data_IF_849901895198
#
_entry.id   IF_849901895198
#
_cell.length_a   1.000
_cell.length_b   1.000
_cell.length_c   1.000
_cell.angle_alpha   90.00
_cell.angle_beta   90.00
_cell.angle_gamma   90.00
#
_symmetry.space_group_name_H-M   'P 1'
#
loop_
_entity.id
_entity.type
_entity.pdbx_description
1 polymer ?
#
# COMPACT_ATOMS: atom_id res chain seq x y z
N UNK A 1 23.55 -15.93 -49.65
CA UNK A 1 22.00 -15.60 -49.51
C UNK A 1 21.17 -15.92 -48.52
N UNK A 2 21.22 -14.63 -47.68
CA UNK A 2 20.01 -14.82 -46.01
C UNK A 2 20.65 -15.73 -45.33
N UNK A 3 21.30 -15.12 -44.06
CA UNK A 3 21.19 -15.44 -42.63
C UNK A 3 20.92 -13.40 -42.93
N UNK A 4 19.38 -13.54 -41.48
CA UNK A 4 18.95 -12.83 -41.09
C UNK A 4 17.54 -13.90 -40.72
N UNK A 5 17.52 -14.60 -39.56
CA UNK A 5 15.83 -14.02 -38.96
C UNK A 5 16.19 -14.92 -37.26
N UNK A 6 16.85 -14.06 -36.68
CA UNK A 6 16.81 -14.42 -35.01
C UNK A 6 16.39 -13.47 -34.23
N UNK A 7 16.47 -12.02 -34.44
CA UNK A 7 16.80 -11.32 -33.64
C UNK A 7 15.54 -10.38 -33.46
N UNK A 8 14.28 -10.45 -32.91
CA UNK A 8 12.96 -9.87 -33.16
C UNK A 8 11.74 -10.17 -31.96
N UNK A 9 12.43 -10.45 -30.91
CA UNK A 9 10.86 -11.36 -29.91
C UNK A 9 11.35 -10.50 -28.27
N UNK A 10 12.28 -9.22 -28.14
CA UNK A 10 12.10 -8.19 -27.37
C UNK A 10 11.58 -6.91 -27.80
N UNK A 11 10.67 -6.41 -26.98
CA UNK A 11 10.35 -5.41 -26.78
C UNK A 11 8.55 -4.80 -27.90
N UNK A 12 7.50 -5.96 -27.06
CA UNK A 12 6.12 -5.59 -27.21
C UNK A 12 5.94 -4.24 -26.35
N UNK A 13 5.70 -3.21 -26.67
CA UNK A 13 5.44 -1.78 -25.98
C UNK A 13 3.85 -1.94 -25.58
N UNK A 14 3.66 -1.91 -24.59
CA UNK A 14 2.54 -2.20 -23.94
C UNK A 14 1.51 -1.29 -24.59
N UNK A 15 -0.15 -1.85 -24.60
CA UNK A 15 -0.90 -1.00 -25.82
C UNK A 15 -0.78 0.21 -24.54
N UNK A 16 -1.28 1.37 -25.91
CA UNK A 16 -1.18 2.49 -25.12
C UNK A 16 -2.27 3.28 -24.01
N UNK A 17 -3.43 2.20 -24.23
CA UNK A 17 -4.51 2.33 -23.43
C UNK A 17 -3.90 1.56 -21.77
N UNK A 18 -2.82 0.65 -21.70
CA UNK A 18 -2.10 -0.08 -20.37
C UNK A 18 -1.35 1.84 -19.41
N UNK A 19 -0.45 1.74 -20.54
CA UNK A 19 0.35 3.05 -19.82
C UNK A 19 -0.72 4.22 -19.07
N UNK A 20 -1.69 4.64 -19.81
CA UNK A 20 -2.79 5.73 -19.84
C UNK A 20 -3.22 5.29 -18.41
N UNK A 21 -3.90 3.91 -17.90
CA UNK A 21 -4.40 3.41 -16.90
C UNK A 21 -2.79 3.55 -15.86
N UNK A 22 -2.24 3.17 -15.84
CA UNK A 22 -0.60 3.04 -15.02
C UNK A 22 -0.45 4.45 -14.28
N UNK A 23 -0.50 5.72 -15.41
CA UNK A 23 -0.44 6.39 -14.96
C UNK A 23 -1.56 7.45 -14.11
N UNK A 24 -3.14 6.87 -14.41
CA UNK A 24 -4.07 7.73 -13.96
C UNK A 24 -3.86 7.26 -11.95
N UNK A 25 -3.87 5.69 -12.03
CA UNK A 25 -3.93 4.80 -11.27
C UNK A 25 -2.49 5.70 -10.60
N UNK A 26 -1.54 5.81 -10.83
CA UNK A 26 -0.35 6.30 -10.00
C UNK A 26 -0.72 7.92 -9.69
N UNK A 27 -1.26 8.75 -10.13
CA UNK A 27 -1.83 10.19 -9.50
C UNK A 27 -2.35 10.30 -8.37
N UNK A 28 -3.80 8.66 -8.70
CA UNK A 28 -4.62 9.00 -7.68
C UNK A 28 -4.47 8.55 -6.62
N UNK A 29 -3.79 7.20 -6.79
CA UNK A 29 -3.32 6.39 -5.90
C UNK A 29 -2.27 7.05 -4.28
N UNK A 30 -1.24 7.82 -5.00
CA UNK A 30 -0.17 8.86 -4.66
C UNK A 30 -1.20 9.64 -3.75
N UNK A 31 -2.06 10.49 -4.41
CA UNK A 31 -2.71 11.72 -4.04
C UNK A 31 -4.04 11.19 -2.59
N UNK A 32 -4.28 9.85 -2.79
CA UNK A 32 -5.11 8.92 -1.59
C UNK A 32 -3.89 8.86 -0.85
N UNK A 33 -2.93 8.16 -1.26
CA UNK A 33 -1.55 7.78 0.11
C UNK A 33 -1.58 9.58 1.03
N UNK A 34 -1.18 10.35 0.47
CA UNK A 34 -0.53 11.41 0.66
C UNK A 34 -1.59 12.09 1.57
N UNK A 35 -3.16 12.03 1.25
CA UNK A 35 -4.23 13.19 2.32
C UNK A 35 -4.33 11.96 3.10
N UNK A 36 -4.32 10.51 3.19
CA UNK A 36 -4.60 10.11 3.98
C UNK A 36 -3.33 9.80 5.12
N UNK A 37 -2.74 9.97 4.56
CA UNK A 37 -0.85 10.38 5.88
C UNK A 37 -1.16 11.32 6.73
N UNK A 38 -1.42 12.56 5.76
CA UNK A 38 -1.68 13.77 6.03
C UNK A 38 -2.64 13.98 7.30
N UNK A 39 -4.21 13.23 7.29
CA UNK A 39 -5.30 13.20 8.19
C UNK A 39 -4.95 12.46 8.62
N UNK A 40 -4.32 11.23 9.10
CA UNK A 40 -3.62 10.70 10.29
C UNK A 40 -3.04 11.22 11.10
N UNK A 41 -1.79 12.32 10.37
CA UNK A 41 -0.29 13.05 10.92
C UNK A 41 -1.37 13.79 12.29
N UNK A 42 -2.55 14.56 11.27
CA UNK A 42 -2.69 15.99 11.91
C UNK A 42 -3.57 15.77 13.41
N UNK A 43 -4.46 14.71 12.45
CA UNK A 43 -5.71 14.24 13.46
C UNK A 43 -5.43 13.44 14.82
N UNK A 44 -4.06 13.29 14.64
CA UNK A 44 -3.67 11.86 15.56
C UNK A 44 -3.79 10.71 15.54
N UNK A 45 -4.74 10.08 14.55
CA UNK A 45 -5.36 8.88 14.52
C UNK A 45 -4.56 7.44 14.94
N UNK A 46 -5.58 6.44 15.80
CA UNK A 46 -4.51 5.74 16.18
C UNK A 46 -4.51 4.35 15.31
N UNK A 47 -4.45 5.14 13.91
CA UNK A 47 -3.97 4.08 12.85
C UNK A 47 -3.47 5.28 11.53
N UNK A 48 -2.67 4.41 10.61
CA UNK A 48 -1.60 5.13 9.63
C UNK A 48 -2.31 5.79 8.09
N UNK A 49 -3.03 4.52 7.69
CA UNK A 49 -3.56 4.28 6.71
C UNK A 49 -2.67 5.30 5.30
N UNK A 50 -1.52 5.10 5.60
CA UNK A 50 -0.19 5.85 4.72
C UNK A 50 0.19 4.85 3.79
N UNK A 51 -0.74 3.70 3.54
CA UNK A 51 -0.34 2.33 2.26
C UNK A 51 -1.88 2.01 1.72
N UNK A 52 -2.55 3.14 2.32
CA UNK A 52 -3.86 2.35 1.41
C UNK A 52 -3.68 3.24 -0.35
N UNK A 53 -3.34 3.65 -0.26
CA UNK A 53 -2.42 4.24 -1.98
C UNK A 53 -2.04 3.50 -2.59
N UNK A 54 -0.64 2.50 -1.83
CA UNK A 54 -0.06 2.12 -2.07
C UNK A 54 -0.38 0.59 -2.37
N UNK A 55 -1.42 0.26 -1.80
CA UNK A 55 -1.75 -1.19 -1.58
C UNK A 55 -3.06 -1.22 -2.75
N UNK A 56 -3.81 -0.11 -3.33
CA UNK A 56 -4.65 -0.10 -4.55
C UNK A 56 -3.91 -0.06 -5.59
N UNK A 57 -2.44 0.77 -5.89
CA UNK A 57 -1.94 1.35 -6.96
C UNK A 57 -1.29 -0.31 -7.38
N UNK A 58 -0.78 -1.03 -6.14
CA UNK A 58 -0.36 -2.41 -6.20
C UNK A 58 -1.52 -3.38 -7.34
N UNK A 59 -2.46 -3.61 -6.67
CA UNK A 59 -3.73 -4.33 -7.07
C UNK A 59 -4.13 -3.71 -8.32
N UNK A 60 -4.27 -2.46 -8.64
CA UNK A 60 -4.93 -2.14 -9.89
C UNK A 60 -3.37 -1.78 -11.14
N UNK A 61 -2.70 -1.52 -10.78
CA UNK A 61 -1.30 -1.04 -11.67
C UNK A 61 0.09 -1.72 -11.63
N UNK A 62 -0.74 -2.87 -10.74
CA UNK A 62 0.65 -3.91 -10.68
C UNK A 62 2.04 -3.58 -9.89
N UNK A 63 2.89 -4.49 -9.69
CA UNK A 63 4.29 -4.12 -8.88
C UNK A 63 4.86 -2.71 -9.03
N UNK A 64 4.91 -2.63 -10.35
CA UNK A 64 5.68 -0.94 -10.22
C UNK A 64 4.86 0.16 -9.92
N UNK A 65 3.70 0.31 -10.32
CA UNK A 65 2.45 1.43 -10.18
C UNK A 65 2.63 1.54 -8.47
N UNK A 66 2.45 0.41 -7.58
CA UNK A 66 2.25 0.29 -6.27
C UNK A 66 3.86 0.56 -5.91
N UNK A 67 4.87 0.76 -6.29
CA UNK A 67 6.39 0.78 -5.59
C UNK A 67 6.52 2.32 -6.21
N UNK A 68 6.26 2.92 -7.27
CA UNK A 68 6.53 4.12 -7.26
C UNK A 68 5.61 4.92 -6.54
N UNK A 69 4.35 4.53 -6.37
CA UNK A 69 3.14 5.49 -5.57
C UNK A 69 3.96 5.44 -3.96
N UNK A 70 4.37 4.29 -3.60
CA UNK A 70 4.74 4.41 -1.89
C UNK A 70 5.98 4.92 -2.15
N UNK A 71 6.98 4.92 -2.65
CA UNK A 71 8.25 5.64 -2.63
C UNK A 71 7.75 7.26 -2.69
N UNK A 72 7.29 7.57 -3.64
CA UNK A 72 6.88 9.00 -4.47
C UNK A 72 5.96 9.36 -3.15
N UNK A 73 5.00 8.85 -2.58
CA UNK A 73 4.07 9.12 -1.64
C UNK A 73 5.50 9.71 0.33
N UNK A 74 6.02 8.86 0.29
CA UNK A 74 7.27 9.05 1.47
C UNK A 74 8.13 10.21 0.93
N UNK A 75 8.42 10.40 -0.16
CA UNK A 75 9.45 11.25 -0.69
C UNK A 75 8.71 12.47 -0.68
N UNK A 76 7.75 12.94 -0.94
CA UNK A 76 6.57 14.02 -0.80
C UNK A 76 6.47 14.44 0.89
N UNK A 77 6.53 13.27 1.34
CA UNK A 77 5.99 13.22 2.92
C UNK A 77 7.21 14.00 3.56
N UNK A 78 7.81 13.53 3.35
CA UNK A 78 9.69 14.15 3.81
C UNK A 78 9.15 15.43 4.16
N UNK A 79 9.14 15.87 3.06
CA UNK A 79 9.29 17.91 2.87
C UNK A 79 7.78 17.87 3.39
N UNK A 80 7.13 17.63 3.77
CA UNK A 80 5.73 18.62 3.76
C UNK A 80 4.88 17.67 5.19
N UNK A 81 5.18 16.60 5.79
CA UNK A 81 4.68 16.06 6.42
C UNK A 81 6.05 15.80 7.60
N UNK A 82 6.39 14.91 7.72
CA UNK A 82 7.47 14.18 8.73
C UNK A 82 8.93 13.89 7.92
N UNK A 83 10.37 14.37 8.82
CA UNK A 83 11.33 14.18 7.92
C UNK A 83 12.07 12.11 8.10
N UNK A 84 10.87 11.78 9.03
CA UNK A 84 11.24 10.38 9.19
C UNK A 84 10.60 9.25 7.94
N UNK A 85 9.72 10.05 7.20
CA UNK A 85 8.94 9.23 6.41
C UNK A 85 9.71 8.62 5.07
N UNK A 86 10.69 9.10 4.71
CA UNK A 86 12.08 8.15 3.65
C UNK A 86 12.27 7.00 4.03
N UNK A 87 12.69 6.91 5.89
CA UNK A 87 13.24 5.72 6.83
C UNK A 87 11.96 4.45 6.32
N UNK A 88 10.41 5.17 6.69
CA UNK A 88 9.76 3.86 6.23
C UNK A 88 9.48 3.58 4.60
N UNK A 89 9.96 3.34 3.61
CA UNK A 89 10.52 3.25 2.38
C UNK A 89 10.20 1.63 1.95
N UNK A 90 11.11 0.75 3.01
CA UNK A 90 11.34 -0.44 3.12
C UNK A 90 9.71 -0.84 3.67
N UNK A 91 8.63 -0.42 4.09
CA UNK A 91 7.52 -0.87 4.69
C UNK A 91 6.95 -1.04 3.08
N UNK A 92 7.02 -0.01 2.04
CA UNK A 92 6.20 0.01 1.17
C UNK A 92 6.77 -1.20 0.17
N UNK A 93 7.97 -1.11 0.68
CA UNK A 93 8.44 -2.14 -0.61
C UNK A 93 7.89 -3.74 -0.48
N UNK A 94 8.02 -4.01 1.34
CA UNK A 94 7.68 -4.92 1.52
C UNK A 94 5.91 -5.36 1.28
N UNK A 95 5.01 -4.41 1.49
CA UNK A 95 3.75 -3.96 1.42
C UNK A 95 3.25 -4.61 -0.35
N UNK A 96 4.45 -3.90 -0.97
CA UNK A 96 4.00 -3.81 -2.24
C UNK A 96 4.15 -5.01 -2.66
N UNK A 97 5.55 -5.68 -2.52
CA UNK A 97 5.88 -7.66 -3.04
C UNK A 97 4.28 -8.41 -2.56
N UNK A 98 3.86 -8.32 -1.13
CA UNK A 98 3.36 -8.92 -0.61
C UNK A 98 1.81 -8.60 -1.24
N UNK A 99 1.45 -7.52 -1.08
CA UNK A 99 0.31 -6.95 -1.90
C UNK A 99 0.14 -7.56 -3.39
N UNK A 100 0.69 -7.91 -4.42
CA UNK A 100 1.34 -8.08 -5.65
C UNK A 100 0.92 -9.87 -5.81
N UNK A 101 1.81 -10.30 -4.74
CA UNK A 101 1.76 -11.87 -4.75
C UNK A 101 0.04 -12.18 -3.91
N UNK A 102 0.00 -11.47 -3.14
CA UNK A 102 -1.76 -11.86 -2.23
C UNK A 102 -2.69 -11.35 -3.75
N UNK A 103 -2.91 -10.34 -4.42
CA UNK A 103 -3.81 -10.29 -5.31
C UNK A 103 -3.77 -10.90 -6.43
N UNK A 104 -2.70 -11.53 -6.78
CA UNK A 104 -2.88 -12.50 -8.26
C UNK A 104 -3.60 -13.69 -7.74
N UNK A 105 -3.12 -13.90 -6.67
CA UNK A 105 -4.04 -14.79 -5.85
C UNK A 105 -5.47 -15.10 -5.38
N UNK A 106 -6.34 -13.82 -5.79
CA UNK A 106 -7.45 -13.34 -5.37
C UNK A 106 -7.75 -13.24 -4.12
N UNK A 107 -6.91 -12.79 -3.24
CA UNK A 107 -6.84 -12.81 -1.88
C UNK A 107 -8.05 -11.65 -1.63
N UNK A 108 -7.98 -10.66 -2.24
CA UNK A 108 -9.40 -9.43 -2.33
C UNK A 108 -10.42 -9.73 -3.18
N UNK A 109 -10.64 -11.13 -3.36
CA UNK A 109 -12.17 -11.48 -3.60
C UNK A 109 -13.26 -11.55 -2.55
N UNK A 110 -12.80 -11.65 -1.66
CA UNK A 110 -13.74 -12.10 -0.16
C UNK A 110 -13.36 -10.88 1.34
N UNK A 111 -14.22 -10.41 1.58
CA UNK A 111 -14.09 -9.64 3.00
C UNK A 111 -12.70 -10.82 4.21
N UNK A 112 -13.24 -11.91 4.18
CA UNK A 112 -12.04 -13.02 5.30
C UNK A 112 -10.92 -13.03 4.60
N UNK A 113 -10.82 -13.33 3.59
CA UNK A 113 -9.23 -13.22 2.74
C UNK A 113 -8.84 -12.06 2.84
N UNK A 114 -9.48 -10.73 2.55
CA UNK A 114 -8.65 -9.37 2.88
C UNK A 114 -8.36 -9.09 3.96
N UNK A 115 -8.91 -9.45 5.39
CA UNK A 115 -8.84 -9.59 6.53
C UNK A 115 -7.59 -10.04 7.03
N UNK A 116 -7.76 -11.66 6.43
CA UNK A 116 -6.32 -12.12 6.39
C UNK A 116 -4.76 -11.83 6.03
N UNK A 117 -5.41 -10.61 4.46
CA UNK A 117 -4.25 -10.36 3.86
C UNK A 117 -3.62 -8.69 4.87
N UNK A 118 -4.57 -8.15 5.44
CA UNK A 118 -4.64 -7.13 6.69
C UNK A 118 -3.73 -7.62 7.25
N UNK A 119 -4.34 -8.88 8.27
CA UNK A 119 -3.33 -9.27 9.49
C UNK A 119 -1.74 -9.77 9.22
N UNK A 120 -1.65 -10.19 8.02
CA UNK A 120 -0.29 -10.86 7.51
C UNK A 120 0.75 -9.28 7.31
N UNK A 121 0.01 -8.61 6.59
CA UNK A 121 0.56 -7.20 5.95
C UNK A 121 0.87 -6.30 7.23
N UNK A 122 0.11 -6.41 8.13
CA UNK A 122 0.16 -5.40 9.15
C UNK A 122 1.16 -6.67 10.50
N UNK A 123 1.30 -7.49 10.45
CA UNK A 123 2.63 -8.13 11.08
C UNK A 123 3.92 -7.73 10.60
N UNK A 124 4.06 -8.00 9.52
CA UNK A 124 5.33 -7.83 8.69
C UNK A 124 5.57 -6.18 8.89
N UNK A 125 5.00 -4.84 8.53
CA UNK A 125 4.64 -3.86 8.24
C UNK A 125 5.45 -3.37 10.21
N UNK A 126 4.67 -3.85 11.16
CA UNK A 126 5.19 -3.87 13.00
C UNK A 126 6.80 -4.31 12.86
N UNK A 127 6.94 -5.40 12.24
CA UNK A 127 8.87 -6.27 12.32
C UNK A 127 9.29 -5.12 11.30
N UNK A 128 9.19 -4.71 10.42
CA UNK A 128 9.86 -3.81 9.54
C UNK A 128 10.28 -2.26 9.99
N UNK A 129 8.90 -2.38 10.81
CA UNK A 129 8.60 -0.51 11.35
C UNK A 129 9.57 -0.64 12.81
N UNK A 130 9.90 -1.55 13.51
CA UNK A 130 10.68 -1.79 15.02
C UNK A 130 11.94 -0.88 14.83
N UNK A 131 12.84 -1.53 13.97
CA UNK A 131 14.18 -1.11 13.64
C UNK A 131 14.73 0.74 13.38
N UNK A 132 13.25 0.96 12.58
CA UNK A 132 13.36 2.39 11.97
C UNK A 132 12.98 3.41 13.68
N UNK A 133 12.22 2.88 14.22
CA UNK A 133 11.68 3.54 15.67
C UNK A 133 12.31 3.64 16.58
N UNK A 134 13.67 2.52 16.77
CA UNK A 134 14.71 2.47 17.30
C UNK A 134 15.79 2.97 17.16
N UNK A 135 16.32 3.91 15.52
CA UNK A 135 16.42 4.67 15.05
C UNK A 135 16.91 5.83 15.55
N UNK A 136 15.31 6.00 16.02
CA UNK A 136 14.75 7.33 15.86
C UNK A 136 14.46 8.10 17.50
N UNK A 137 14.93 7.04 18.40
CA UNK A 137 14.68 6.55 20.09
C UNK A 137 13.22 6.76 20.49
N UNK A 138 12.31 6.27 19.56
CA UNK A 138 11.06 6.41 19.73
C UNK A 138 10.22 7.46 19.54
N UNK A 139 10.84 8.59 19.19
CA UNK A 139 10.17 9.98 18.42
C UNK A 139 10.19 10.28 16.97
N UNK A 140 9.08 9.51 15.81
CA UNK A 140 8.73 9.30 15.23
C UNK A 140 7.98 10.24 14.60
N UNK A 141 7.10 10.95 15.60
CA UNK A 141 6.19 11.73 15.47
C UNK A 141 5.12 10.81 14.86
N UNK A 142 4.96 9.70 15.32
CA UNK A 142 3.84 8.49 14.89
C UNK A 142 2.41 8.78 16.07
N UNK A 143 1.49 7.73 15.71
CA UNK A 143 0.06 7.85 16.99
C UNK A 143 0.88 6.51 17.68
N UNK A 144 2.31 6.10 17.30
CA UNK A 144 2.69 4.98 18.67
C UNK A 144 3.35 5.45 19.47
N UNK A 145 4.23 6.48 19.00
CA UNK A 145 5.46 7.10 20.26
C UNK A 145 4.63 7.33 21.78
N UNK A 146 3.44 7.97 22.11
CA UNK A 146 3.27 8.33 23.48
C UNK A 146 2.74 6.79 23.70
N UNK A 147 2.43 5.88 23.32
CA UNK A 147 2.38 4.62 24.23
C UNK A 147 3.62 3.97 24.15
N UNK A 148 4.52 4.49 23.23
CA UNK A 148 6.24 3.42 23.26
C UNK A 148 6.95 4.33 24.93
N UNK A 149 6.62 5.64 24.62
CA UNK A 149 6.93 6.21 26.41
C UNK A 149 6.34 6.07 27.46
N UNK A 150 4.65 5.34 27.52
CA UNK A 150 4.40 4.97 28.21
C UNK A 150 4.85 3.79 28.54
N UNK A 151 5.07 2.75 28.32
CA UNK A 151 5.42 1.46 28.56
C UNK A 151 6.94 1.40 28.97
N UNK A 152 7.81 2.54 28.23
CA UNK A 152 9.52 2.77 29.08
C UNK A 152 9.04 2.98 30.33
N UNK A 153 8.47 4.22 30.56
CA UNK A 153 7.76 5.08 32.13
C UNK A 153 7.65 3.34 32.72
N UNK A 154 7.06 2.64 32.55
CA UNK A 154 6.74 1.45 33.12
C UNK A 154 7.35 0.69 33.53
N UNK A 155 8.82 0.81 33.17
CA UNK A 155 10.11 -0.09 33.37
C UNK A 155 10.57 -0.98 32.22
N UNK A 156 9.30 -1.48 30.84
CA UNK A 156 9.39 -2.35 30.06
C UNK A 156 10.85 -1.94 29.34
N UNK A 157 11.71 -2.94 28.96
CA UNK A 157 12.70 -2.52 28.38
C UNK A 157 12.81 -1.59 26.74
N UNK A 158 13.55 -0.76 26.28
CA UNK A 158 12.64 0.15 25.24
C UNK A 158 12.36 -0.27 23.70
N UNK A 159 13.61 -1.87 23.70
CA UNK A 159 12.85 -2.03 22.33
C UNK A 159 11.76 -3.22 22.68
N UNK A 160 11.51 -3.80 23.39
CA UNK A 160 10.03 -4.36 23.87
C UNK A 160 8.83 -3.25 23.72
N UNK A 161 9.81 -2.13 24.19
CA UNK A 161 7.78 -1.06 24.33
C UNK A 161 7.96 -0.81 22.75
N UNK A 162 8.83 -0.53 22.01
CA UNK A 162 8.91 -0.76 20.67
C UNK A 162 7.89 -1.47 19.62
N UNK A 163 8.14 -2.47 20.06
CA UNK A 163 8.16 -3.97 19.25
C UNK A 163 5.62 -3.84 20.25
N UNK A 164 6.22 -3.44 21.66
CA UNK A 164 4.43 -4.04 21.57
C UNK A 164 3.58 -2.65 21.24
N UNK A 165 3.41 -1.16 21.47
CA UNK A 165 3.50 -0.36 20.91
C UNK A 165 2.43 -0.78 19.34
N UNK A 166 3.50 -0.99 18.39
CA UNK A 166 3.09 -1.19 17.21
C UNK A 166 2.37 -2.60 16.68
N UNK A 167 2.74 -3.46 17.65
CA UNK A 167 1.34 -5.12 17.59
C UNK A 167 0.49 -4.72 17.27
N UNK A 168 -0.59 -3.76 17.84
CA UNK A 168 -1.92 -3.96 17.55
C UNK A 168 -2.27 -2.45 16.58
N UNK A 169 -1.57 -1.56 16.63
CA UNK A 169 -2.02 -0.44 15.25
C UNK A 169 -1.60 -0.59 13.86
N UNK A 170 -0.55 -1.66 14.11
CA UNK A 170 -0.07 -1.88 12.20
C UNK A 170 -1.11 -3.05 11.67
N UNK A 171 -1.14 -4.15 12.66
CA UNK A 171 -2.40 -5.00 12.20
C UNK A 171 -3.71 -4.36 12.23
N UNK A 172 -4.22 -3.80 12.72
CA UNK A 172 -5.47 -2.93 12.92
C UNK A 172 -5.22 -2.03 11.35
N UNK A 173 -4.15 -1.50 11.73
CA UNK A 173 -4.59 -0.25 10.12
C UNK A 173 -4.52 -0.95 8.94
N UNK A 174 -3.68 -2.39 8.97
CA UNK A 174 -3.43 -2.90 7.25
C UNK A 174 -4.63 -4.16 7.08
N UNK A 175 -5.57 -3.94 8.49
CA UNK A 175 -6.96 -5.06 8.65
C UNK A 175 -7.67 -3.72 7.37
N UNK A 176 -7.91 -2.30 8.15
CA UNK A 176 -8.70 -1.57 7.69
C UNK A 176 -8.59 -0.89 5.78
N UNK A 177 -7.09 -1.24 5.97
CA UNK A 177 -6.71 -0.45 4.14
C UNK A 177 -7.17 -1.84 3.49
N UNK A 178 -6.93 -2.97 3.81
CA UNK A 178 -7.58 -4.40 2.80
C UNK A 178 -8.55 -4.67 2.98
N UNK A 179 -9.68 -4.26 3.65
CA UNK A 179 -11.12 -4.18 3.93
C UNK A 179 -11.52 -3.08 2.90
N UNK A 180 -11.28 -1.80 2.99
CA UNK A 180 -11.46 -0.37 1.73
C UNK A 180 -11.13 -0.90 0.91
N UNK A 181 -9.74 -1.59 0.66
CA UNK A 181 -9.30 -2.15 -0.74
C UNK A 181 -10.66 -3.01 -1.58
N UNK A 182 -10.92 -4.20 -0.38
CA UNK A 182 -11.55 -4.92 -0.91
C UNK A 182 -13.24 -3.99 -1.78
N UNK A 183 -14.00 -3.67 -0.80
CA UNK A 183 -15.14 -2.73 -0.97
C UNK A 183 -14.90 -1.75 -2.25
N UNK A 184 -13.70 -1.03 -2.55
CA UNK A 184 -13.11 -0.93 -3.79
C UNK A 184 -13.54 -1.15 -4.84
N UNK A 185 -12.95 -2.16 -5.21
CA UNK A 185 -12.88 -3.49 -5.95
C UNK A 185 -13.77 -4.02 -5.98
N UNK A 186 -15.18 -4.47 -5.27
CA UNK A 186 -16.30 -4.92 -4.96
C UNK A 186 -17.30 -3.42 -5.88
N UNK A 187 -17.24 -2.46 -5.75
CA UNK A 187 -17.77 -1.16 -5.85
C UNK A 187 -17.50 -1.16 -7.76
N UNK A 188 -16.63 -1.35 -8.12
CA UNK A 188 -15.58 -0.68 -9.36
C UNK A 188 -16.29 -2.21 -10.37
N UNK A 189 -16.59 -3.38 -9.85
CA UNK A 189 -16.74 -4.50 -10.83
C UNK A 189 -18.44 -4.03 -10.63
N UNK A 190 -18.98 -3.85 -9.99
CA UNK A 190 -20.72 -3.30 -9.81
C UNK A 190 -20.73 -2.43 -11.08
N UNK A 191 -19.56 -1.51 -10.86
CA UNK A 191 -20.31 -0.81 -12.14
C UNK A 191 -19.45 -0.95 -13.33
N UNK A 192 -18.34 -1.12 -13.36
CA UNK A 192 -18.62 -2.11 -14.84
C UNK A 192 -19.24 -2.80 -15.63
N UNK A 193 -19.76 -3.66 -14.74
CA UNK A 193 -20.72 -4.66 -15.27
C UNK A 193 -22.02 -3.91 -15.66
N UNK A 194 -22.48 -3.09 -14.54
CA UNK A 194 -23.71 -2.68 -15.31
C UNK A 194 -23.41 -1.24 -16.27
N UNK A 195 -22.02 -1.09 -16.46
CA UNK A 195 -21.62 -0.22 -18.08
C UNK A 195 -21.20 -1.11 -19.10
N UNK A 196 -21.05 -2.36 -19.16
CA UNK A 196 -20.64 -3.38 -20.20
C UNK A 196 -22.17 -3.74 -20.06
N UNK A 197 -23.13 -4.03 -19.71
CA UNK A 197 -24.40 -4.66 -19.71
C UNK A 197 -25.20 -3.41 -20.54
N UNK A 198 -25.38 -1.88 -20.32
CA UNK A 198 -25.61 -0.77 -20.95
C UNK A 198 -24.99 -0.54 -22.61
N UNK A 199 -23.65 -1.06 -22.45
CA UNK A 199 -22.54 -1.10 -23.78
C UNK A 199 -23.33 -2.07 -24.64
N UNK A 200 -24.39 -2.49 -25.44
CA UNK A 200 -24.46 -3.61 -26.41
C UNK A 200 -23.61 -4.00 -27.57
N UNK A 201 -22.28 -2.79 -27.09
CA UNK A 201 -21.57 -3.48 -28.30
C UNK A 201 -20.26 -3.94 -28.25
N UNK A 202 -19.84 -4.40 -26.73
CA UNK A 202 -19.28 -5.08 -26.27
C UNK A 202 -19.36 -6.84 -26.00
N UNK A 203 -20.22 -6.88 -26.24
CA UNK A 203 -20.84 -8.99 -26.35
C UNK A 203 -20.89 -9.32 -27.29
N UNK A 204 -19.97 -9.00 -28.56
CA UNK A 204 -19.67 -9.89 -29.70
C UNK A 204 -18.15 -10.58 -29.45
N UNK A 205 -17.22 -9.69 -28.51
CA UNK A 205 -15.53 -10.50 -28.81
C UNK A 205 -15.22 -10.31 -27.59
N UNK A 206 -15.65 -11.10 -26.98
CA UNK A 206 -15.39 -11.57 -25.12
C UNK A 206 -15.56 -13.03 -25.11
#
# INVERSE_FOLDING_TARGET
>A
MNGNNILNTSLVKPPKSKKLIQLITLGVCTAINLSAGLLTHYIQLPIFLDTLGTVLATIFGGLFTGLVTGIFSSLVGWWIVNPVLPYYIGIHIVIVLCTAWLSDRGYFRTIGRSVLSGLFLGFLAAIVSAPIIILFQGDTQTCTDPTTNFLVNQGVPFSIAVFLSNSVPEPFDKVAICSIAFFIIKSLNVILKKHSENLGYLSKNV
#
